data_IF_894712322601
#
_entry.id   IF_894712322601
#
_cell.length_a   1.000
_cell.length_b   1.000
_cell.length_c   1.000
_cell.angle_alpha   90.00
_cell.angle_beta   90.00
_cell.angle_gamma   90.00
#
_symmetry.space_group_name_H-M   'P 1'
#
loop_
_entity.id
_entity.type
_entity.pdbx_description
1 polymer ?
#
# COMPACT_ATOMS: atom_id res chain seq x y z
N UNK A 1 -5.74 13.64 2.69
CA UNK A 1 -4.97 12.42 2.62
C UNK A 1 -4.27 12.00 1.23
N UNK A 2 -3.14 12.55 0.77
CA UNK A 2 -3.33 12.34 -0.79
C UNK A 2 -2.57 10.83 -0.72
N UNK A 3 -2.76 9.88 -1.54
CA UNK A 3 -2.51 8.59 -1.64
C UNK A 3 -1.65 8.65 -3.00
N UNK A 4 -0.54 7.63 -3.19
CA UNK A 4 0.60 7.93 -4.37
C UNK A 4 1.17 6.71 -4.41
N UNK A 5 0.99 6.45 -5.96
CA UNK A 5 0.97 4.81 -6.49
C UNK A 5 2.52 4.85 -7.16
N UNK A 6 3.22 3.90 -7.06
CA UNK A 6 4.67 3.89 -7.13
C UNK A 6 4.97 2.93 -8.61
N UNK A 7 5.99 3.08 -9.36
CA UNK A 7 6.40 2.23 -10.28
C UNK A 7 8.04 2.53 -10.40
N UNK A 8 8.87 1.36 -10.66
CA UNK A 8 10.54 1.70 -10.34
C UNK A 8 10.77 0.88 -11.38
N UNK A 9 11.67 1.24 -11.93
CA UNK A 9 12.87 0.91 -12.92
C UNK A 9 14.20 1.09 -12.47
N UNK A 10 15.00 0.40 -12.78
CA UNK A 10 16.70 -0.15 -12.00
C UNK A 10 17.65 0.65 -12.56
N UNK A 11 18.67 1.58 -11.93
CA UNK A 11 19.54 2.35 -12.13
C UNK A 11 20.48 1.69 -11.35
N UNK A 12 21.65 1.54 -12.14
CA UNK A 12 22.73 1.10 -10.77
C UNK A 12 23.29 2.32 -10.60
N UNK A 13 24.33 1.92 -9.18
CA UNK A 13 25.10 2.91 -8.68
C UNK A 13 26.27 2.41 -8.59
N UNK A 14 27.69 3.38 -8.57
CA UNK A 14 28.84 2.94 -8.08
C UNK A 14 29.35 3.79 -7.22
N UNK A 15 30.12 2.63 -6.11
CA UNK A 15 30.22 3.37 -4.60
C UNK A 15 31.68 3.48 -4.25
N UNK A 16 31.73 4.93 -3.79
CA UNK A 16 32.99 4.83 -2.82
C UNK A 16 32.10 5.65 -1.69
N UNK A 17 33.08 4.76 -0.08
CA UNK A 17 31.65 5.26 1.04
C UNK A 17 33.11 5.93 2.46
N UNK A 18 32.64 6.95 2.56
CA UNK A 18 33.06 7.75 3.26
C UNK A 18 32.07 8.80 4.46
N UNK A 19 31.68 9.23 5.86
CA UNK A 19 30.70 9.79 5.95
C UNK A 19 29.24 9.82 5.92
N UNK A 20 28.46 9.42 6.78
CA UNK A 20 27.44 8.77 6.58
C UNK A 20 26.49 9.48 5.34
N UNK A 21 26.97 8.55 4.32
CA UNK A 21 26.36 9.52 2.54
C UNK A 21 25.01 9.08 2.70
N UNK A 22 23.82 9.89 3.13
CA UNK A 22 22.58 9.67 2.98
C UNK A 22 22.08 10.24 1.50
N UNK A 23 22.25 8.94 0.82
CA UNK A 23 22.04 9.55 -0.68
C UNK A 23 20.48 9.03 -0.82
N UNK A 24 19.56 10.50 -1.56
CA UNK A 24 18.59 10.66 -1.98
C UNK A 24 17.67 9.79 -2.10
N UNK A 25 16.50 9.75 -1.94
CA UNK A 25 15.67 8.53 -2.21
C UNK A 25 15.28 8.49 -3.87
N UNK A 26 15.27 7.53 -4.31
CA UNK A 26 14.79 7.24 -5.98
C UNK A 26 13.22 7.92 -6.08
N UNK A 27 13.22 9.35 -6.85
CA UNK A 27 11.73 9.48 -7.29
C UNK A 27 11.48 10.12 -8.82
N UNK A 28 10.79 10.53 -9.42
CA UNK A 28 10.60 10.69 -10.52
C UNK A 28 10.77 12.50 -10.29
N UNK A 29 11.39 13.08 -11.30
CA UNK A 29 11.81 14.35 -11.53
C UNK A 29 10.06 14.97 -11.79
N UNK A 30 9.33 14.60 -12.14
CA UNK A 30 8.25 15.17 -12.19
C UNK A 30 7.28 14.28 -12.28
N UNK A 31 5.97 14.54 -11.37
CA UNK A 31 4.51 14.04 -11.01
C UNK A 31 4.06 13.16 -12.44
N UNK A 32 3.52 11.87 -11.66
CA UNK A 32 2.88 11.22 -13.21
C UNK A 32 1.56 11.92 -13.10
N UNK A 33 1.43 12.11 -14.40
CA UNK A 33 -0.69 12.22 -14.60
C UNK A 33 -1.36 11.20 -14.53
N UNK A 34 -1.95 11.57 -13.30
CA UNK A 34 -3.16 10.59 -12.97
C UNK A 34 -4.91 10.95 -13.12
N UNK A 35 -5.65 10.14 -13.69
CA UNK A 35 -7.32 10.42 -13.94
C UNK A 35 -7.31 10.89 -12.69
N UNK A 36 -8.24 12.30 -12.75
CA UNK A 36 -8.97 12.09 -11.48
C UNK A 36 -10.18 11.55 -10.81
N UNK A 37 -10.86 11.06 -11.56
CA UNK A 37 -12.19 10.28 -11.19
C UNK A 37 -11.33 8.82 -10.20
N UNK A 38 -10.76 8.34 -11.04
CA UNK A 38 -9.92 7.29 -11.10
C UNK A 38 -9.08 7.24 -9.35
N UNK A 39 -8.48 8.69 -9.18
CA UNK A 39 -7.59 9.08 -7.98
C UNK A 39 -9.10 9.40 -7.01
N UNK A 40 -9.81 10.20 -7.09
CA UNK A 40 -10.74 10.39 -5.72
C UNK A 40 -11.40 9.01 -5.58
N UNK A 41 -11.83 7.89 -6.77
CA UNK A 41 -12.40 6.58 -6.46
C UNK A 41 -11.34 5.59 -5.34
N UNK A 42 -10.38 5.74 -5.73
CA UNK A 42 -9.07 5.34 -4.47
C UNK A 42 -8.97 6.16 -3.31
N UNK A 43 -9.09 7.18 -3.26
CA UNK A 43 -9.37 7.81 -2.18
C UNK A 43 -10.79 7.57 -1.48
N UNK A 44 -11.61 7.36 -1.97
CA UNK A 44 -13.44 7.32 -1.38
C UNK A 44 -12.78 5.89 -1.08
N UNK A 45 -12.39 4.79 -1.50
CA UNK A 45 -12.18 3.22 -1.13
C UNK A 45 -11.37 3.08 0.36
N UNK A 46 -10.41 3.67 0.77
CA UNK A 46 -9.80 3.90 1.60
C UNK A 46 -10.35 3.74 3.24
N UNK A 47 -11.47 4.36 3.33
CA UNK A 47 -11.95 4.43 4.89
C UNK A 47 -13.10 2.59 4.49
N UNK A 48 -13.36 2.05 3.27
CA UNK A 48 -14.04 1.02 3.34
C UNK A 48 -13.05 0.12 3.63
N UNK A 49 -11.95 -0.27 3.14
CA UNK A 49 -11.00 -0.97 3.16
C UNK A 49 -10.29 -0.77 4.54
N UNK A 50 -10.22 0.23 5.15
CA UNK A 50 -9.97 0.06 6.33
C UNK A 50 -11.29 -0.81 7.30
N UNK A 51 -12.50 -0.29 8.07
CA UNK A 51 -13.40 -1.07 8.32
C UNK A 51 -13.24 -2.76 7.71
N UNK A 52 -12.75 -2.92 6.49
CA UNK A 52 -13.20 -4.65 6.20
C UNK A 52 -12.09 -5.04 7.14
N UNK A 53 -10.83 -4.27 6.67
CA UNK A 53 -9.62 -5.16 7.35
C UNK A 53 -9.99 -5.34 8.99
N UNK A 54 -10.80 -4.10 9.46
CA UNK A 54 -10.56 -4.25 11.33
C UNK A 54 -11.93 -5.34 11.44
N UNK A 55 -12.65 -5.41 10.57
CA UNK A 55 -14.05 -6.75 10.92
C UNK A 55 -13.34 -8.14 10.66
N UNK A 56 -12.63 -8.08 9.25
CA UNK A 56 -11.88 -9.64 8.82
C UNK A 56 -11.32 -9.69 10.31
N UNK A 57 -10.13 -8.57 10.70
CA UNK A 57 -8.69 -9.21 11.77
C UNK A 57 -9.86 -9.57 12.68
N UNK A 58 -11.00 -9.12 13.25
CA UNK A 58 -11.45 -9.89 15.00
C UNK A 58 -12.12 -11.31 14.57
N UNK A 59 -12.16 -11.60 13.14
CA UNK A 59 -12.71 -12.91 12.93
C UNK A 59 -11.60 -13.75 13.06
N UNK A 60 -11.30 -14.44 14.21
CA UNK A 60 -9.95 -14.65 14.46
C UNK A 60 -10.03 -16.40 13.88
N UNK A 61 -11.64 -17.11 13.92
CA UNK A 61 -11.73 -18.71 13.76
C UNK A 61 -12.00 -18.23 12.24
N UNK A 62 -12.87 -17.68 12.04
CA UNK A 62 -12.50 -17.41 10.10
C UNK A 62 -11.50 -17.09 9.47
N UNK A 63 -10.66 -16.32 9.96
CA UNK A 63 -9.15 -16.09 9.53
C UNK A 63 -8.03 -17.31 9.37
N UNK A 64 -8.37 -17.97 10.47
CA UNK A 64 -7.55 -19.50 10.59
C UNK A 64 -8.06 -20.14 9.61
N UNK A 65 -9.82 -20.58 9.50
CA UNK A 65 -10.20 -21.68 8.46
C UNK A 65 -9.61 -21.18 6.90
N UNK A 66 -9.33 -20.12 7.04
CA UNK A 66 -8.95 -19.56 5.17
C UNK A 66 -7.75 -19.79 4.63
N UNK A 67 -6.80 -19.69 5.79
CA UNK A 67 -4.68 -19.84 5.64
C UNK A 67 -4.46 -21.46 6.46
N UNK A 68 -5.38 -21.88 6.73
CA UNK A 68 -5.24 -23.54 7.18
C UNK A 68 -4.40 -24.48 6.57
N UNK A 69 -4.66 -24.49 5.07
CA UNK A 69 -3.91 -25.44 3.98
C UNK A 69 -2.48 -24.68 3.70
N UNK A 70 -2.35 -23.24 3.69
CA UNK A 70 -0.68 -22.68 3.95
C UNK A 70 0.25 -23.55 4.94
N UNK A 71 -0.49 -23.95 6.10
CA UNK A 71 0.12 -23.93 7.19
C UNK A 71 1.11 -25.47 7.18
N UNK A 72 0.48 -26.38 6.38
CA UNK A 72 1.26 -27.61 6.06
C UNK A 72 1.82 -27.10 4.71
N UNK A 73 2.62 -25.90 4.09
CA UNK A 73 3.77 -26.01 3.68
C UNK A 73 4.33 -24.72 4.18
N UNK A 74 4.28 -23.77 4.88
CA UNK A 74 4.95 -22.54 5.70
C UNK A 74 5.09 -22.53 6.84
N UNK A 75 5.94 -22.89 7.36
CA UNK A 75 6.76 -22.79 8.76
C UNK A 75 6.34 -21.56 9.35
N UNK A 76 6.69 -20.27 8.60
CA UNK A 76 6.64 -19.02 8.76
C UNK A 76 4.72 -18.33 9.41
N UNK A 77 3.77 -18.88 8.43
CA UNK A 77 2.51 -18.48 8.51
C UNK A 77 1.90 -19.78 9.94
N UNK A 78 2.39 -20.59 9.77
CA UNK A 78 2.00 -21.65 10.90
C UNK A 78 2.26 -21.71 12.30
N UNK A 79 3.75 -20.73 12.62
CA UNK A 79 4.00 -20.28 13.81
C UNK A 79 3.20 -18.81 13.95
N UNK A 80 2.56 -18.04 12.87
CA UNK A 80 1.93 -16.82 13.25
C UNK A 80 1.04 -17.17 13.82
N UNK A 81 0.27 -18.27 13.38
CA UNK A 81 -1.32 -18.67 13.59
C UNK A 81 -1.41 -19.30 15.19
N UNK A 82 -0.27 -20.18 15.49
CA UNK A 82 -0.14 -20.57 16.39
C UNK A 82 -0.03 -19.84 17.85
N UNK A 83 0.78 -18.13 17.84
CA UNK A 83 0.55 -17.03 17.78
C UNK A 83 -0.47 -16.69 18.69
N UNK A 84 -1.32 -16.30 17.43
CA UNK A 84 -2.80 -15.97 17.59
C UNK A 84 -3.53 -16.39 17.97
N UNK A 85 -3.72 -18.39 18.17
CA UNK A 85 -4.36 -18.93 19.06
C UNK A 85 -3.73 -18.91 20.32
N UNK A 86 -2.70 -18.86 20.78
CA UNK A 86 -2.17 -18.63 22.19
C UNK A 86 -2.69 -17.39 23.01
N UNK A 87 -2.76 -16.37 22.04
CA UNK A 87 -3.25 -14.98 22.95
C UNK A 87 -4.57 -15.18 22.68
N UNK A 88 -5.72 -15.84 22.12
CA UNK A 88 -6.77 -15.55 22.33
C UNK A 88 -7.26 -17.21 23.35
N UNK A 89 -6.36 -18.00 24.02
CA UNK A 89 -6.72 -19.20 24.65
C UNK A 89 -5.94 -18.18 26.17
N UNK A 90 -4.83 -17.37 26.22
CA UNK A 90 -4.60 -16.35 27.73
C UNK A 90 -5.43 -15.40 27.72
N UNK A 91 -6.56 -14.89 26.75
CA UNK A 91 -7.60 -13.52 26.69
C UNK A 91 -6.77 -12.50 25.97
N UNK A 92 -7.34 -11.93 25.58
CA UNK A 92 -6.85 -10.31 24.75
C UNK A 92 -6.87 -9.54 25.55
N UNK A 93 -6.20 -8.86 26.36
CA UNK A 93 -5.69 -7.80 27.13
C UNK A 93 -6.06 -6.51 26.35
N UNK A 94 -5.22 -6.43 25.45
CA UNK A 94 -5.64 -4.95 25.14
C UNK A 94 -6.56 -5.13 23.80
N UNK A 95 -7.60 -4.42 23.80
CA UNK A 95 -8.81 -3.90 22.83
C UNK A 95 -8.77 -3.04 22.18
N UNK A 96 -7.98 -2.29 22.37
CA UNK A 96 -7.70 -1.05 20.84
C UNK A 96 -6.34 -1.49 19.89
N UNK A 97 -7.17 -1.16 19.16
CA UNK A 97 -6.42 -1.71 17.91
C UNK A 97 -6.02 -0.71 17.01
N UNK A 98 -5.03 -0.23 16.34
CA UNK A 98 -4.61 0.73 15.19
C UNK A 98 -3.76 0.21 13.64
N UNK A 99 -4.87 -0.05 13.18
CA UNK A 99 -4.61 -0.46 11.38
C UNK A 99 -3.63 0.91 10.67
N UNK A 100 -2.69 1.09 10.12
CA UNK A 100 -1.82 1.52 9.65
C UNK A 100 -2.08 1.09 7.72
N UNK A 101 -3.39 1.30 6.89
CA UNK A 101 -3.11 0.07 5.75
C UNK A 101 -2.89 1.29 4.61
N UNK A 102 -2.52 -0.05 3.32
CA UNK A 102 -2.17 0.54 2.63
C UNK A 102 -2.63 0.25 1.32
N UNK A 103 -3.25 0.25 0.10
CA UNK A 103 -3.93 -0.52 -0.64
C UNK A 103 -3.58 0.43 -1.64
N UNK A 104 -2.77 -0.90 -2.81
CA UNK A 104 -1.68 -0.48 -3.71
C UNK A 104 -3.08 -0.75 -5.17
N UNK A 105 -3.30 0.12 -6.13
CA UNK A 105 -4.16 -0.04 -7.24
C UNK A 105 -3.26 0.24 -8.57
N UNK A 106 -3.78 -0.41 -9.67
CA UNK A 106 -3.16 0.24 -11.06
C UNK A 106 -4.82 0.52 -11.71
N UNK A 107 -4.47 1.11 -12.94
CA UNK A 107 -5.00 1.45 -13.93
C UNK A 107 -5.27 0.29 -14.63
N UNK A 108 -6.58 0.33 -15.50
CA UNK A 108 -6.82 -0.88 -16.47
C UNK A 108 -7.26 0.04 -17.31
N UNK A 109 -6.52 -0.31 -18.64
CA UNK A 109 -6.99 -0.05 -19.62
C UNK A 109 -8.36 -0.44 -20.41
N UNK A 110 -9.33 0.51 -20.93
CA UNK A 110 -9.82 -0.01 -21.87
C UNK A 110 -9.81 -0.76 -23.24
N UNK A 111 -10.45 -1.94 -23.56
CA UNK A 111 -9.93 -2.40 -24.99
C UNK A 111 -10.23 -2.22 -25.92
N UNK A 112 -9.76 -2.03 -27.32
CA UNK A 112 -9.85 -1.30 -28.17
C UNK A 112 -11.06 -2.05 -29.27
N UNK A 113 -12.23 -1.53 -29.51
CA UNK A 113 -12.93 -1.99 -30.01
C UNK A 113 -14.04 -2.25 -29.35
N UNK A 114 -14.31 -2.36 -28.21
CA UNK A 114 -14.99 -3.06 -27.16
C UNK A 114 -16.40 -1.72 -26.78
N UNK A 115 -17.29 -1.84 -27.33
CA UNK A 115 -18.25 -0.61 -26.57
C UNK A 115 -18.39 -1.19 -25.39
N UNK A 116 -18.36 0.11 -24.39
CA UNK A 116 -18.89 0.50 -23.16
C UNK A 116 -17.43 0.17 -21.99
N UNK A 117 -16.54 -0.67 -22.75
CA UNK A 117 -15.76 -0.62 -21.72
C UNK A 117 -14.76 0.99 -21.63
N UNK A 118 -14.54 0.68 -20.29
CA UNK A 118 -14.10 2.50 -19.22
C UNK A 118 -12.86 2.12 -18.76
N UNK A 119 -11.92 2.94 -18.32
CA UNK A 119 -11.04 2.73 -17.88
C UNK A 119 -11.14 2.55 -16.38
N UNK A 120 -10.50 1.15 -15.56
CA UNK A 120 -10.72 0.80 -14.19
C UNK A 120 -9.94 1.03 -13.41
N UNK A 121 -9.89 1.42 -11.56
CA UNK A 121 -9.21 1.34 -11.06
C UNK A 121 -9.15 0.19 -10.31
N UNK A 122 -8.25 -0.78 -10.02
CA UNK A 122 -8.20 -2.35 -10.09
C UNK A 122 -6.75 -2.28 -8.78
N UNK A 123 -7.72 -3.34 -7.77
CA UNK A 123 -6.37 -3.12 -6.55
C UNK A 123 -6.10 -4.55 -6.68
N UNK A 124 -4.98 -4.40 -6.60
CA UNK A 124 -3.44 -4.94 -6.57
C UNK A 124 -3.00 -6.11 -5.53
N UNK A 125 -3.06 -5.10 -4.37
CA UNK A 125 -2.65 -5.44 -3.07
C UNK A 125 -3.13 -4.70 -2.27
N UNK A 126 -3.10 -5.35 -0.64
CA UNK A 126 -3.80 -4.74 0.22
C UNK A 126 -2.71 -5.00 1.66
N UNK A 127 -1.57 -3.92 2.36
CA UNK A 127 -0.68 -4.04 2.57
C UNK A 127 -1.30 -3.74 4.47
N UNK A 128 -1.78 -4.54 5.24
CA UNK A 128 -1.48 -4.39 6.49
C UNK A 128 -1.10 -4.26 7.87
N UNK A 129 0.89 -4.55 7.07
CA UNK A 129 1.80 -4.47 8.01
C UNK A 129 2.69 -3.76 7.53
N UNK A 130 4.05 -3.07 8.25
CA UNK A 130 4.82 -2.33 8.15
C UNK A 130 4.51 -1.77 6.27
N UNK A 131 3.33 -0.40 6.24
CA UNK A 131 3.15 0.28 5.27
C UNK A 131 4.00 1.09 5.11
N UNK A 132 5.25 1.08 4.02
CA UNK A 132 5.83 2.47 3.80
C UNK A 132 5.21 3.25 3.01
N UNK A 133 6.64 4.12 3.02
CA UNK A 133 6.27 5.47 1.93
C UNK A 133 5.04 6.44 2.60
N UNK A 134 4.48 6.47 4.06
CA UNK A 134 3.87 7.31 4.27
C UNK A 134 4.13 8.54 4.36
N UNK A 135 5.14 8.67 5.19
CA UNK A 135 5.81 10.20 5.29
C UNK A 135 7.03 10.74 3.68
N UNK A 136 7.39 9.50 3.16
CA UNK A 136 8.59 10.01 1.92
C UNK A 136 7.31 10.78 1.16
N UNK A 137 6.06 9.99 0.95
CA UNK A 137 5.08 10.13 -0.27
C UNK A 137 5.08 12.05 0.10
N UNK A 138 5.24 12.84 1.16
CA UNK A 138 4.97 14.17 1.31
C UNK A 138 6.10 14.82 1.12
N UNK A 139 7.04 14.19 1.13
CA UNK A 139 8.32 14.70 0.08
C UNK A 139 8.33 14.92 -0.78
N UNK A 140 7.84 13.79 -1.27
CA UNK A 140 8.43 13.85 -3.14
C UNK A 140 7.39 14.88 -3.60
N UNK A 141 6.43 14.36 -3.11
CA UNK A 141 5.01 15.78 -3.20
C UNK A 141 5.35 16.82 -3.36
N UNK A 142 6.21 17.41 -2.07
CA UNK A 142 6.86 18.66 -1.91
C UNK A 142 8.18 18.85 -3.34
N UNK A 143 8.84 18.22 -3.31
CA UNK A 143 9.85 18.59 -4.52
C UNK A 143 8.96 18.47 -5.76
N UNK A 144 8.22 17.90 -6.37
CA UNK A 144 6.92 17.95 -7.31
C UNK A 144 6.61 19.13 -7.35
N UNK A 145 6.00 19.81 -6.15
CA UNK A 145 5.96 21.08 -5.85
C UNK A 145 6.64 22.13 -6.49
N UNK A 146 8.48 21.77 -5.99
CA UNK A 146 8.96 22.79 -6.41
C UNK A 146 9.94 22.86 -7.42
N UNK A 147 9.96 21.73 -8.03
CA UNK A 147 10.52 21.35 -9.41
C UNK A 147 9.83 21.83 -10.84
N UNK A 148 8.19 22.23 -10.54
CA UNK A 148 7.39 22.44 -11.52
C UNK A 148 7.38 24.28 -10.95
N UNK A 149 7.98 24.68 -12.12
CA UNK A 149 8.11 25.99 -12.13
C UNK A 149 7.39 26.68 -12.96
N UNK A 150 6.52 28.06 -13.11
CA UNK A 150 5.79 29.03 -12.38
C UNK A 150 4.63 29.18 -12.66
N UNK A 151 3.67 29.87 -11.33
CA UNK A 151 2.37 30.01 -12.17
C UNK A 151 3.13 31.43 -13.05
N UNK A 152 2.53 31.34 -14.52
CA UNK A 152 2.78 32.43 -15.81
C UNK A 152 1.04 32.93 -15.32
N UNK A 153 1.32 34.06 -14.75
CA UNK A 153 -0.17 35.17 -14.99
C UNK A 153 -0.57 35.18 -16.44
#
# INVERSE_FOLDING_TARGET
MEGSVYFCRPIAASHSKSESCVEGSCAHLLPVRFPRLQFEHGVALSPIYGRLVDRVSRDVEWLHSCVQSVVEEDKFTGRLLQLSRQVQDEGVQQKAYLGIHRSDYMLHEPQAGVAGDAQRLLQVELNTIASSFACISSLVSGMHRSVGLPVAQ
#
